data_IF_629601333111
#
_entry.id   IF_629601333111
#
_cell.length_a   1.000
_cell.length_b   1.000
_cell.length_c   1.000
_cell.angle_alpha   90.00
_cell.angle_beta   90.00
_cell.angle_gamma   90.00
#
_symmetry.space_group_name_H-M   'P 1'
#
loop_
_entity.id
_entity.type
_entity.pdbx_description
1 polymer ?
#
# COMPACT_ATOMS: atom_id res chain seq x y z
N UNK A 1 4.89 -8.12 -3.50
CA UNK A 1 5.02 -9.90 -3.87
C UNK A 1 4.35 -10.79 -2.67
N UNK A 2 3.08 -11.29 -2.56
CA UNK A 2 2.60 -12.52 -1.36
C UNK A 2 3.37 -13.92 -2.05
N UNK A 3 3.96 -14.07 -2.82
CA UNK A 3 4.34 -15.47 -3.71
C UNK A 3 2.92 -16.01 -4.16
N UNK A 4 2.08 -15.36 -5.06
CA UNK A 4 0.94 -16.12 -5.12
C UNK A 4 -0.30 -16.17 -4.30
N UNK A 5 0.24 -16.23 -2.60
CA UNK A 5 -0.80 -16.57 -1.92
C UNK A 5 -1.78 -15.05 -1.65
N UNK A 6 -3.11 -15.49 -0.56
CA UNK A 6 -3.83 -14.92 -0.16
C UNK A 6 -3.46 -13.34 1.06
N UNK A 7 -2.19 -13.64 0.94
CA UNK A 7 -1.98 -13.29 2.25
C UNK A 7 -2.27 -11.61 2.62
N UNK A 8 -2.08 -10.55 1.09
CA UNK A 8 -2.52 -9.50 1.04
C UNK A 8 -3.93 -9.43 1.66
N UNK A 9 -4.92 -10.02 1.00
CA UNK A 9 -6.16 -10.27 0.97
C UNK A 9 -6.36 -10.14 2.46
N UNK A 10 -5.80 -11.29 3.54
CA UNK A 10 -6.38 -11.41 4.83
C UNK A 10 -5.96 -10.54 5.70
N UNK A 11 -4.66 -9.47 5.28
CA UNK A 11 -3.86 -8.09 5.41
C UNK A 11 -5.20 -6.90 4.98
N UNK A 12 -6.46 -6.90 4.45
CA UNK A 12 -7.00 -5.88 3.61
C UNK A 12 -6.35 -5.01 3.27
N UNK A 13 -5.42 -4.96 2.33
CA UNK A 13 -4.55 -4.36 1.21
C UNK A 13 -4.83 -4.82 -0.24
N UNK A 14 -5.08 -6.23 -0.55
CA UNK A 14 -5.65 -6.88 -2.09
C UNK A 14 -6.85 -6.12 -1.87
N UNK A 15 -7.79 -6.17 -3.11
CA UNK A 15 -9.12 -6.39 -3.33
C UNK A 15 -9.53 -7.07 -4.55
N UNK A 16 -10.80 -8.24 -4.72
CA UNK A 16 -11.16 -8.06 -5.64
C UNK A 16 -11.33 -7.47 -6.43
N UNK A 17 -11.61 -6.94 -8.14
CA UNK A 17 -12.08 -6.28 -8.90
C UNK A 17 -13.86 -6.12 -8.90
N UNK A 18 -14.57 -6.93 -8.39
CA UNK A 18 -16.08 -7.29 -7.85
C UNK A 18 -15.89 -6.58 -6.49
N UNK A 19 -15.30 -6.22 -5.29
CA UNK A 19 -15.52 -5.64 -4.14
C UNK A 19 -15.13 -4.22 -4.29
N UNK A 20 -14.72 -3.65 -5.55
CA UNK A 20 -14.16 -2.41 -5.59
C UNK A 20 -15.30 -1.86 -6.71
N UNK A 21 -16.07 -2.73 -7.41
CA UNK A 21 -17.13 -2.28 -8.49
C UNK A 21 -18.61 -2.07 -7.88
N UNK A 22 -18.43 -3.09 -6.07
CA UNK A 22 -19.28 -2.92 -5.39
C UNK A 22 -19.51 -1.29 -4.49
N UNK A 23 -18.06 -1.09 -4.05
CA UNK A 23 -17.27 -0.37 -2.86
C UNK A 23 -17.63 -0.84 -1.67
N UNK A 24 -17.17 -1.99 -1.57
CA UNK A 24 -17.34 -3.17 -0.37
C UNK A 24 -15.85 -3.21 -0.16
N UNK A 25 -14.85 -2.95 -0.23
CA UNK A 25 -13.45 -3.04 -0.42
C UNK A 25 -13.01 -2.13 0.95
N UNK A 26 -12.68 -2.90 2.11
CA UNK A 26 -12.42 -2.38 3.28
C UNK A 26 -10.91 -1.99 3.64
N UNK A 27 -10.68 -0.89 3.92
CA UNK A 27 -9.25 -0.09 4.07
C UNK A 27 -9.43 0.25 5.09
N UNK A 28 -8.03 0.05 5.73
CA UNK A 28 -7.95 0.81 7.02
C UNK A 28 -8.89 0.25 8.03
N UNK A 29 -9.23 -0.59 8.46
CA UNK A 29 -9.97 -1.55 9.52
C UNK A 29 -11.62 -0.84 9.37
N UNK A 30 -12.04 -0.63 7.75
CA UNK A 30 -13.31 -0.42 7.40
C UNK A 30 -13.65 0.92 7.52
N UNK A 31 -12.61 1.79 7.71
CA UNK A 31 -12.86 3.30 8.17
C UNK A 31 -12.83 4.44 6.73
N UNK A 32 -11.86 3.39 5.35
CA UNK A 32 -12.10 3.96 4.25
C UNK A 32 -12.13 3.11 3.04
N UNK A 33 -12.83 3.33 2.04
CA UNK A 33 -12.63 2.44 0.58
C UNK A 33 -11.29 3.09 -0.13
N UNK A 34 -10.75 1.98 -1.04
CA UNK A 34 -9.70 2.25 -1.64
C UNK A 34 -10.09 1.99 -3.36
N UNK A 35 -9.48 3.07 -3.83
CA UNK A 35 -10.28 2.79 -5.47
C UNK A 35 -9.40 2.28 -6.60
N UNK A 36 -8.40 1.71 -5.86
CA UNK A 36 -7.74 0.14 -6.59
C UNK A 36 -7.38 -1.16 -6.22
N UNK A 37 -6.93 -1.99 -6.85
CA UNK A 37 -7.20 -3.56 -5.98
C UNK A 37 -5.78 -3.99 -5.34
N UNK A 38 -4.77 -3.05 -5.46
CA UNK A 38 -3.65 -2.95 -4.14
C UNK A 38 -3.35 -1.38 -3.62
N UNK A 39 -3.32 -1.58 -2.41
CA UNK A 39 -3.40 -0.84 -1.11
C UNK A 39 -2.13 -0.59 -0.87
N UNK A 40 -1.49 0.31 -0.09
CA UNK A 40 -0.04 0.19 0.77
C UNK A 40 -0.59 -0.15 2.83
N UNK A 41 0.08 -0.74 2.78
CA UNK A 41 0.01 -1.07 4.14
C UNK A 41 1.63 -1.63 4.97
N UNK A 42 1.49 -1.59 6.36
CA UNK A 42 2.64 -2.48 6.82
C UNK A 42 2.06 -3.41 7.88
N UNK A 43 2.57 -4.26 8.07
CA UNK A 43 2.28 -5.34 9.51
C UNK A 43 4.00 -5.04 10.20
N UNK A 44 3.48 -5.74 11.31
CA UNK A 44 4.63 -6.21 12.31
C UNK A 44 4.15 -7.44 12.77
N UNK A 45 5.24 -8.05 13.24
CA UNK A 45 4.75 -9.92 13.06
C UNK A 45 5.78 -10.38 14.32
N UNK A 46 5.42 -10.71 15.33
CA UNK A 46 6.03 -10.90 16.61
C UNK A 46 5.56 -12.96 16.74
N UNK A 47 6.68 -13.71 16.70
CA UNK A 47 6.56 -14.36 17.19
C UNK A 47 7.06 -15.30 18.63
N UNK A 48 6.39 -16.20 19.15
CA UNK A 48 6.83 -16.21 20.37
C UNK A 48 8.03 -17.02 20.51
N UNK A 49 7.67 -17.69 21.43
CA UNK A 49 8.97 -19.29 22.12
C UNK A 49 7.64 -19.91 21.95
N UNK A 50 6.53 -20.51 22.22
CA UNK A 50 5.49 -21.68 21.81
C UNK A 50 4.92 -21.47 19.95
N UNK A 51 5.20 -20.19 19.38
CA UNK A 51 5.39 -20.37 18.12
C UNK A 51 4.21 -19.65 17.59
N UNK A 52 3.11 -19.23 18.68
CA UNK A 52 2.41 -18.23 17.99
C UNK A 52 2.68 -16.75 17.30
N UNK A 53 2.05 -16.67 16.42
CA UNK A 53 2.31 -15.31 15.44
C UNK A 53 1.53 -14.40 15.89
N UNK A 54 1.69 -13.50 16.48
CA UNK A 54 0.72 -11.60 16.54
C UNK A 54 1.56 -11.05 15.50
N UNK A 55 0.82 -10.34 14.96
CA UNK A 55 0.40 -8.80 14.04
C UNK A 55 0.49 -7.82 15.29
N UNK A 56 1.27 -7.35 15.43
CA UNK A 56 1.96 -6.48 17.04
C UNK A 56 1.89 -4.80 16.64
N UNK A 57 1.85 -4.74 15.43
CA UNK A 57 1.48 -3.70 14.54
C UNK A 57 0.84 -3.78 13.49
N UNK A 58 -0.03 -2.51 13.00
CA UNK A 58 -0.37 -2.46 11.58
C UNK A 58 -0.75 -1.29 11.16
N UNK A 59 -0.63 -0.66 10.23
CA UNK A 59 -0.67 0.74 9.30
C UNK A 59 -1.52 0.72 7.96
N UNK A 60 -1.53 1.62 8.18
CA UNK A 60 -2.48 1.89 6.33
C UNK A 60 -2.17 3.65 6.14
N UNK A 61 -2.48 3.95 4.86
CA UNK A 61 -2.98 5.23 4.24
C UNK A 61 -1.39 5.64 4.79
N UNK A 62 -1.77 7.40 5.21
CA UNK A 62 -0.88 8.41 5.68
C UNK A 62 -0.05 7.86 7.14
N UNK A 63 -0.66 6.95 7.94
CA UNK A 63 0.35 6.46 8.53
C UNK A 63 1.56 5.84 7.91
N UNK A 64 1.69 5.64 6.85
CA UNK A 64 2.50 4.80 6.24
C UNK A 64 3.63 6.34 5.93
N UNK A 65 3.71 7.24 6.09
CA UNK A 65 4.01 8.66 5.75
C UNK A 65 5.59 8.33 5.92
N UNK A 66 5.86 8.06 6.63
CA UNK A 66 6.79 8.24 7.94
C UNK A 66 8.16 6.74 6.91
N UNK A 67 7.52 6.15 6.35
CA UNK A 67 8.15 5.10 5.72
C UNK A 67 8.74 5.75 3.91
N UNK A 68 7.84 6.12 3.74
CA UNK A 68 8.15 7.23 2.48
C UNK A 68 9.01 7.80 2.27
N UNK A 69 9.72 7.25 2.24
CA UNK A 69 11.04 8.28 1.99
C UNK A 69 11.23 9.26 0.67
N UNK A 70 11.23 8.63 -0.63
CA UNK A 70 11.24 8.98 -1.54
C UNK A 70 10.23 10.69 -1.47
N UNK A 71 9.13 10.58 -0.61
CA UNK A 71 8.45 11.44 -1.08
C UNK A 71 8.53 12.60 0.21
N UNK A 72 9.37 12.44 1.36
CA UNK A 72 10.03 13.00 2.40
C UNK A 72 11.11 14.35 1.76
N UNK A 73 12.12 13.37 0.54
CA UNK A 73 12.84 14.07 -0.05
C UNK A 73 12.49 15.19 -0.81
N UNK A 74 11.21 14.26 -1.58
CA UNK A 74 10.76 14.99 -2.91
C UNK A 74 10.20 16.54 -1.93
N UNK A 75 9.00 16.69 -1.06
CA UNK A 75 8.73 17.25 -0.27
C UNK A 75 9.70 18.80 0.12
N UNK A 76 11.34 18.32 0.22
CA UNK A 76 12.47 19.25 0.69
C UNK A 76 12.93 19.75 -0.41
N UNK A 77 12.23 19.50 -1.66
CA UNK A 77 13.44 19.93 -3.07
C UNK A 77 12.19 21.07 -3.70
N UNK A 78 12.59 22.47 -4.39
CA UNK A 78 11.97 23.56 -4.45
C UNK A 78 10.39 22.52 -5.70
N UNK A 79 10.81 22.14 -6.62
CA UNK A 79 9.81 21.32 -7.48
C UNK A 79 8.90 20.60 -6.69
N UNK A 80 9.39 20.11 -5.31
CA UNK A 80 8.17 18.94 -4.75
C UNK A 80 8.29 18.07 -5.67
N UNK A 81 6.92 17.36 -5.74
CA UNK A 81 6.69 16.12 -6.38
C UNK A 81 6.56 16.17 -8.18
N UNK A 82 6.40 17.32 -8.64
CA UNK A 82 6.33 17.79 -9.75
C UNK A 82 5.44 17.20 -10.46
N UNK A 83 4.03 17.16 -9.62
CA UNK A 83 2.98 15.98 -10.21
C UNK A 83 1.78 17.16 -10.92
N UNK A 84 1.96 18.56 -11.18
CA UNK A 84 0.98 19.39 -11.16
C UNK A 84 0.29 19.29 -12.83
N UNK A 85 0.83 18.47 -13.68
CA UNK A 85 0.66 18.06 -14.86
C UNK A 85 0.06 16.84 -14.88
N UNK A 86 -0.12 16.32 -14.36
CA UNK A 86 -0.80 14.89 -14.02
C UNK A 86 -2.24 14.72 -13.99
N UNK A 87 -2.98 13.84 -14.61
CA UNK A 87 -4.39 13.63 -14.39
C UNK A 87 -4.85 13.45 -12.68
N UNK A 88 -3.63 13.02 -11.95
CA UNK A 88 -3.97 12.83 -10.30
C UNK A 88 -3.23 12.53 -9.57
N UNK A 89 -2.68 12.90 -8.62
CA UNK A 89 -1.44 12.68 -7.75
C UNK A 89 -0.77 10.87 -8.09
N UNK A 90 0.60 11.24 -7.90
CA UNK A 90 1.05 9.25 -8.15
C UNK A 90 0.15 8.85 -9.35
N UNK A 91 0.08 9.19 -10.66
CA UNK A 91 -0.31 8.76 -11.74
C UNK A 91 1.40 7.90 -11.95
N UNK A 92 2.33 8.33 -11.55
CA UNK A 92 3.38 7.57 -12.28
C UNK A 92 3.75 6.38 -11.47
N UNK A 93 3.21 6.15 -10.23
CA UNK A 93 3.45 5.12 -9.69
C UNK A 93 3.24 3.48 -9.89
N UNK A 94 4.20 2.64 -10.17
CA UNK A 94 3.36 1.50 -10.86
C UNK A 94 4.07 0.59 -9.67
N UNK A 95 3.90 -0.60 -9.67
CA UNK A 95 3.99 -2.02 -8.80
C UNK A 95 5.28 -2.11 -9.31
N UNK A 96 6.29 -2.54 -8.40
CA UNK A 96 7.74 -2.94 -8.79
C UNK A 96 8.11 -4.32 -10.14
N UNK A 97 7.12 -4.98 -10.39
CA UNK A 97 6.64 -6.10 -11.40
C UNK A 97 6.12 -5.24 -12.56
N UNK A 98 5.57 -4.22 -12.75
CA UNK A 98 5.41 -3.49 -14.21
C UNK A 98 5.83 -2.94 -14.47
N UNK A 99 7.41 -2.57 -13.48
CA UNK A 99 8.36 -1.73 -14.56
C UNK A 99 9.43 -2.93 -15.67
N UNK A 100 9.71 -2.64 -16.48
CA UNK A 100 10.41 -3.33 -17.18
C UNK A 100 11.50 -3.83 -17.33
N UNK A 101 12.24 -5.11 -17.23
CA UNK A 101 13.19 -5.41 -16.60
C UNK A 101 14.36 -4.48 -16.38
N UNK A 102 15.12 -4.22 -15.79
CA UNK A 102 16.75 -3.52 -16.10
C UNK A 102 17.05 -4.08 -17.75
N UNK A 103 17.60 -3.47 -18.31
CA UNK A 103 18.77 -3.60 -19.58
C UNK A 103 19.85 -3.58 -18.72
#
# INVERSE_FOLDING_TARGET
>A
SSAGTDFNYDFGVSFAPDELKKNENNYNFGTRHFGMEEAPGLSVFYKDADGTIYRTYACYSRGLDMLNSAYQYLDLVPKGRDEDALTFPMQWVRLHDEYPSRQ
#
